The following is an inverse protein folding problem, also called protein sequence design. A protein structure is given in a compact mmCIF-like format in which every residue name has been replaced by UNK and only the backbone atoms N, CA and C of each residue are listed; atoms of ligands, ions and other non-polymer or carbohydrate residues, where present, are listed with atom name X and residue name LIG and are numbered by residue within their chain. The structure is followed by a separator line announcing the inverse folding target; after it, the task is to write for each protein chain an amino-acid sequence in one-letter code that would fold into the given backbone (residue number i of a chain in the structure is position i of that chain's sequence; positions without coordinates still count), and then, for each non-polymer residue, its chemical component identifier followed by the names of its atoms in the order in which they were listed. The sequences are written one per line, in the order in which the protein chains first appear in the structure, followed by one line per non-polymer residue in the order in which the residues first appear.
data_IF_222839640637
#
_entry.id   IF_222839640637
#
_cell.length_a   1.000
_cell.length_b   1.000
_cell.length_c   1.000
_cell.angle_alpha   90.00
_cell.angle_beta   90.00
_cell.angle_gamma   90.00
#
_symmetry.space_group_name_H-M   'P 1'
#
loop_
_entity.id
_entity.type
_entity.pdbx_description
1 polymer ?
#
# COMPACT_ATOMS: atom_id res chain seq x y z
N UNK A 1 29.09 -31.55 -7.99
CA UNK A 1 29.31 -30.19 -6.46
C UNK A 1 29.25 -28.99 -6.78
N UNK A 2 27.68 -28.62 -7.25
CA UNK A 2 27.25 -27.92 -5.63
C UNK A 2 27.91 -27.20 -4.99
N UNK A 3 28.09 -26.15 -5.83
CA UNK A 3 28.50 -24.29 -5.58
C UNK A 3 26.80 -23.64 -4.56
N UNK A 4 26.38 -24.25 -3.84
CA UNK A 4 24.98 -23.99 -3.17
C UNK A 4 25.42 -22.66 -3.14
N UNK A 5 24.43 -21.68 -3.81
CA UNK A 5 23.99 -20.51 -3.72
C UNK A 5 23.24 -20.21 -2.41
N UNK A 6 24.04 -19.97 -1.11
CA UNK A 6 23.94 -19.50 0.48
C UNK A 6 23.98 -18.13 -0.27
N UNK A 7 22.39 -18.04 0.00
CA UNK A 7 21.35 -16.45 -0.78
C UNK A 7 21.81 -16.07 0.88
N UNK A 8 22.91 -14.67 1.11
CA UNK A 8 23.71 -14.38 2.38
C UNK A 8 22.57 -13.60 2.35
N UNK A 9 22.22 -12.61 3.70
CA UNK A 9 20.84 -12.11 3.67
C UNK A 9 21.07 -10.58 3.25
N UNK A 10 22.63 -10.65 3.34
CA UNK A 10 23.44 -8.87 2.79
C UNK A 10 22.56 -8.84 1.16
N UNK A 11 22.25 -9.59 0.46
CA UNK A 11 21.89 -9.51 -1.07
C UNK A 11 20.92 -8.69 -1.04
N UNK A 12 19.43 -9.23 -0.48
CA UNK A 12 18.23 -8.43 -0.13
C UNK A 12 18.26 -6.98 0.01
N UNK A 13 18.99 -6.51 0.84
CA UNK A 13 19.19 -5.50 2.07
C UNK A 13 18.79 -4.11 0.81
N UNK A 14 19.89 -4.21 -0.45
CA UNK A 14 19.32 -3.25 -1.37
C UNK A 14 18.01 -3.61 -2.20
N UNK A 15 17.71 -4.47 -2.50
CA UNK A 15 16.13 -4.23 -2.94
C UNK A 15 15.27 -3.76 -1.55
N UNK A 16 15.14 -4.29 -0.58
CA UNK A 16 14.32 -4.04 0.29
C UNK A 16 14.55 -2.37 0.67
N UNK A 17 15.66 -1.79 0.82
CA UNK A 17 15.84 -0.32 0.92
C UNK A 17 14.71 0.52 -0.48
N UNK A 18 15.53 -0.38 -1.32
CA UNK A 18 14.68 0.46 -2.51
C UNK A 18 12.73 0.47 -2.83
N UNK A 19 12.69 -0.57 -1.87
CA UNK A 19 11.03 -1.10 -1.77
C UNK A 19 10.74 0.06 -0.36
N UNK A 20 11.38 0.63 0.58
CA UNK A 20 11.19 1.64 1.18
C UNK A 20 10.92 3.03 0.56
N UNK A 21 11.96 3.42 -0.01
CA UNK A 21 12.33 4.38 -0.91
C UNK A 21 11.09 4.53 -1.53
N UNK A 22 10.77 3.54 -2.66
CA UNK A 22 9.39 3.67 -3.97
C UNK A 22 8.18 3.57 -2.45
N UNK A 23 7.76 3.02 -1.07
CA UNK A 23 6.87 3.38 -0.35
C UNK A 23 6.62 4.43 -0.29
N UNK A 24 8.09 5.50 0.00
CA UNK A 24 8.35 6.66 0.87
C UNK A 24 7.51 7.57 -0.60
N UNK A 25 8.16 7.33 -1.82
CA UNK A 25 7.98 8.07 -2.86
C UNK A 25 6.26 8.50 -2.99
N UNK A 26 5.62 7.37 -2.73
CA UNK A 26 4.10 7.27 -2.85
C UNK A 26 3.78 8.03 -2.06
N UNK A 27 4.00 7.97 -0.93
CA UNK A 27 3.25 8.62 0.46
C UNK A 27 3.62 10.15 -0.11
N UNK A 28 4.95 10.65 -0.17
CA UNK A 28 5.27 11.66 -1.11
C UNK A 28 3.93 12.46 -2.15
N UNK A 29 3.96 11.44 -2.98
CA UNK A 29 3.00 12.07 -4.03
C UNK A 29 1.65 12.34 -3.51
N UNK A 30 0.86 11.64 -2.31
CA UNK A 30 -0.20 11.00 -2.11
C UNK A 30 -0.31 12.91 -1.27
N UNK A 31 0.75 12.99 -0.60
CA UNK A 31 0.63 14.36 0.73
C UNK A 31 0.41 15.20 -0.55
N UNK A 32 1.10 15.34 -1.77
CA UNK A 32 0.93 16.38 -2.49
C UNK A 32 -0.45 16.81 -3.41
N UNK A 33 -0.98 15.21 -3.82
CA UNK A 33 -2.03 15.08 -4.66
C UNK A 33 -3.64 15.56 -3.87
N UNK A 34 -3.51 15.76 -2.62
CA UNK A 34 -4.20 15.83 -1.50
C UNK A 34 -4.10 16.85 -0.83
N UNK A 35 -3.25 17.95 -1.33
CA UNK A 35 -2.73 19.44 -1.19
C UNK A 35 -2.48 19.75 0.11
N UNK A 36 -2.03 18.33 0.87
CA UNK A 36 -1.39 18.52 2.29
C UNK A 36 -0.10 19.87 2.24
N UNK A 37 1.02 19.77 1.31
CA UNK A 37 1.96 20.51 1.27
C UNK A 37 1.74 21.25 -0.12
N UNK A 38 0.53 22.22 -0.28
CA UNK A 38 0.64 23.27 -1.21
C UNK A 38 1.31 24.57 -0.99
N UNK A 39 1.72 24.72 0.19
CA UNK A 39 2.68 26.00 0.66
C UNK A 39 3.90 25.10 0.73
N UNK A 40 4.49 24.30 0.88
CA UNK A 40 5.84 23.70 0.63
C UNK A 40 6.23 23.95 -0.98
N UNK A 41 5.17 23.01 -1.81
CA UNK A 41 5.41 23.38 -3.00
C UNK A 41 5.46 24.37 -3.96
N UNK A 42 4.88 25.51 -3.33
CA UNK A 42 4.82 27.10 -3.74
C UNK A 42 6.39 27.35 -3.79
N UNK A 43 6.73 26.81 -3.03
CA UNK A 43 8.28 27.84 -2.72
C UNK A 43 9.23 26.53 -3.11
N UNK A 44 8.96 25.88 -3.93
CA UNK A 44 9.94 24.91 -4.36
C UNK A 44 10.28 25.16 -5.80
N UNK A 45 11.39 24.57 -6.50
CA UNK A 45 11.84 24.93 -7.46
C UNK A 45 11.03 23.74 -8.71
N UNK A 46 10.16 24.13 -9.42
CA UNK A 46 9.50 23.44 -10.36
C UNK A 46 9.83 22.07 -11.13
N UNK A 47 11.38 21.52 -11.61
CA UNK A 47 11.76 20.65 -11.70
C UNK A 47 11.79 19.86 -10.79
N UNK A 48 11.60 20.33 -8.93
CA UNK A 48 12.47 19.63 -7.88
C UNK A 48 10.89 18.50 -7.10
N UNK A 49 9.46 19.36 -7.43
CA UNK A 49 8.68 19.70 -7.07
C UNK A 49 8.19 18.73 -8.07
N UNK A 50 8.13 18.40 -9.49
CA UNK A 50 7.74 17.53 -10.34
C UNK A 50 8.49 16.35 -9.99
N UNK A 51 9.66 16.51 -10.04
CA UNK A 51 11.04 14.65 -9.61
C UNK A 51 10.38 14.41 -8.22
N UNK A 52 10.06 14.66 -7.44
CA UNK A 52 9.97 14.03 -5.99
C UNK A 52 8.27 13.60 -5.51
N UNK A 53 7.34 14.95 -5.85
CA UNK A 53 6.40 14.85 -5.69
C UNK A 53 5.23 14.12 -6.50
N UNK A 54 5.44 14.71 -8.18
CA UNK A 54 4.20 14.83 -9.09
C UNK A 54 4.83 13.14 -9.48
N UNK A 55 6.21 12.30 -9.34
CA UNK A 55 6.59 11.54 -10.61
C UNK A 55 6.65 10.45 -9.65
N UNK A 56 6.03 10.37 -7.91
CA UNK A 56 6.28 9.33 -7.21
C UNK A 56 5.10 8.43 -7.16
N UNK A 57 3.90 8.76 -7.97
CA UNK A 57 3.62 7.47 -8.40
C UNK A 57 4.00 6.46 -8.99
N UNK A 58 4.90 6.67 -9.73
CA UNK A 58 5.97 5.83 -10.53
C UNK A 58 6.61 4.64 -8.90
N UNK A 59 6.46 5.21 -8.16
CA UNK A 59 6.57 4.21 -7.05
C UNK A 59 6.61 2.80 -6.28
N UNK A 60 5.16 2.78 -6.71
CA UNK A 60 3.84 1.51 -7.24
C UNK A 60 4.64 0.49 -8.13
N UNK A 61 4.50 1.12 -9.30
CA UNK A 61 5.31 -0.18 -10.41
C UNK A 61 6.54 -0.60 -9.51
N UNK A 62 7.78 0.13 -9.41
CA UNK A 62 8.55 0.01 -8.62
C UNK A 62 8.50 -1.35 -7.46
N UNK A 63 8.02 -0.89 -6.07
CA UNK A 63 7.84 -1.48 -5.48
C UNK A 63 7.47 -3.05 -5.51
N UNK A 64 6.16 -2.83 -6.69
CA UNK A 64 5.37 -4.47 -6.91
C UNK A 64 6.81 -5.03 -7.65
N UNK A 65 7.25 -4.41 -8.74
CA UNK A 65 8.77 -5.47 -9.41
C UNK A 65 9.17 -5.72 -8.50
N UNK A 66 10.18 -5.08 -7.33
CA UNK A 66 11.13 -5.73 -6.53
C UNK A 66 10.25 -6.74 -5.36
N UNK A 67 9.40 -6.51 -5.24
CA UNK A 67 8.38 -7.43 -4.49
C UNK A 67 8.59 -8.65 -5.21
N UNK A 68 8.32 -9.20 -6.53
CA UNK A 68 8.10 -10.04 -7.60
C UNK A 68 9.33 -10.50 -7.64
N UNK A 69 10.79 -9.62 -7.76
CA UNK A 69 11.92 -10.39 -7.85
C UNK A 69 12.60 -11.15 -6.19
N UNK A 70 11.81 -10.31 -5.11
CA UNK A 70 12.56 -11.30 -3.72
C UNK A 70 11.30 -12.43 -3.61
N UNK A 71 10.29 -12.17 -4.68
CA UNK A 71 9.24 -13.36 -4.01
C UNK A 71 9.49 -14.62 -4.94
N UNK A 72 10.24 -14.27 -5.98
CA UNK A 72 10.82 -15.49 -6.91
C UNK A 72 12.09 -16.11 -5.92
N UNK A 73 12.79 -15.22 -5.85
CA UNK A 73 13.79 -15.44 -5.03
C UNK A 73 14.15 -16.78 -3.43
N UNK A 74 13.11 -16.04 -2.82
CA UNK A 74 12.06 -17.17 -1.79
C UNK A 74 11.90 -18.15 -2.37
N UNK A 75 11.19 -18.09 -3.08
CA UNK A 75 10.48 -19.43 -3.70
C UNK A 75 10.91 -20.57 -4.67
N UNK A 76 12.02 -20.25 -4.86
CA UNK A 76 12.77 -20.42 -6.16
C UNK A 76 13.01 -22.64 -5.94
N UNK A 77 13.38 -23.04 -4.37
CA UNK A 77 13.24 -23.99 -4.45
C UNK A 77 12.26 -24.38 -3.69
N UNK A 78 10.99 -24.21 -3.29
CA UNK A 78 10.29 -24.18 -2.65
C UNK A 78 9.00 -24.80 -4.10
N UNK A 79 8.84 -26.57 -3.90
CA UNK A 79 7.70 -26.60 -4.91
C UNK A 79 6.20 -26.64 -4.50
N UNK A 80 5.70 -25.62 -5.78
CA UNK A 80 4.09 -25.00 -5.44
C UNK A 80 3.21 -25.83 -5.56
N UNK A 81 3.13 -26.50 -4.82
CA UNK A 81 1.72 -27.77 -4.39
C UNK A 81 1.01 -26.79 -3.66
N UNK A 82 -0.49 -27.43 -3.92
CA UNK A 82 -1.91 -26.47 -3.22
C UNK A 82 -1.27 -26.03 -1.81
N UNK A 83 -1.22 -26.85 -0.87
CA UNK A 83 -0.91 -26.80 0.44
C UNK A 83 0.28 -25.81 0.56
N UNK A 84 1.02 -25.40 -0.19
CA UNK A 84 2.45 -24.76 0.08
C UNK A 84 1.90 -23.13 -0.57
N UNK A 85 0.83 -23.15 -1.92
CA UNK A 85 0.40 -22.09 -2.17
C UNK A 85 -0.79 -21.19 -1.31
N UNK A 86 -1.56 -22.52 -0.74
CA UNK A 86 -2.38 -21.70 0.42
C UNK A 86 -1.50 -21.75 1.65
N UNK A 87 -0.56 -21.94 2.14
CA UNK A 87 0.15 -21.16 3.06
C UNK A 87 1.03 -20.02 2.74
N UNK A 88 1.56 -19.70 1.68
CA UNK A 88 1.90 -18.70 1.30
C UNK A 88 1.35 -17.93 1.18
N UNK A 89 -0.22 -17.78 0.39
CA UNK A 89 -1.55 -17.01 0.50
C UNK A 89 -1.37 -16.31 1.76
N UNK A 90 -1.79 -17.38 2.79
CA UNK A 90 -2.17 -17.60 4.61
C UNK A 90 -1.29 -16.30 5.10
N UNK A 91 -0.47 -16.58 5.01
CA UNK A 91 0.68 -15.63 5.16
C UNK A 91 1.14 -14.50 5.07
N UNK A 92 0.40 -14.03 3.42
CA UNK A 92 0.14 -12.84 3.41
C UNK A 92 -1.03 -12.30 3.65
N UNK A 93 -1.83 -12.80 3.87
CA UNK A 93 -3.08 -12.35 4.35
C UNK A 93 -2.82 -11.63 5.93
N UNK A 94 -2.61 -12.82 6.22
CA UNK A 94 -1.86 -12.55 7.78
C UNK A 94 -1.75 -11.46 8.10
N UNK A 95 -0.48 -11.03 7.00
CA UNK A 95 0.23 -9.49 7.59
C UNK A 95 -0.55 -8.71 6.70
N UNK A 96 -1.47 -8.43 5.73
CA UNK A 96 -2.00 -7.05 5.00
C UNK A 96 -3.29 -7.46 6.25
N UNK A 97 -3.75 -7.99 6.12
CA UNK A 97 -5.50 -7.90 6.91
C UNK A 97 -5.37 -7.31 8.33
N UNK A 98 -4.79 -7.07 9.27
CA UNK A 98 -4.66 -6.40 10.26
C UNK A 98 -4.36 -5.28 9.78
N UNK A 99 -3.47 -4.19 8.96
CA UNK A 99 -2.81 -3.01 8.83
C UNK A 99 -4.20 -2.41 8.18
N UNK A 100 -4.97 -2.98 7.39
CA UNK A 100 -5.79 -2.50 6.08
C UNK A 100 -7.04 -2.86 7.40
N UNK A 101 -7.40 -3.44 8.02
CA UNK A 101 -8.57 -3.11 9.42
C UNK A 101 -8.53 -2.43 10.21
N UNK A 102 -7.02 -1.68 10.65
CA UNK A 102 -6.64 -0.68 11.24
C UNK A 102 -7.19 0.57 10.41
N UNK A 103 -6.62 0.77 9.36
CA UNK A 103 -7.12 1.83 8.18
C UNK A 103 -8.65 2.23 7.84
N UNK A 104 -9.40 0.88 7.73
CA UNK A 104 -10.75 1.00 8.09
C UNK A 104 -11.55 1.45 9.16
N UNK A 105 -10.98 0.89 9.99
CA UNK A 105 -11.08 1.23 11.75
C UNK A 105 -11.12 3.15 12.15
N UNK A 106 -9.99 3.46 11.48
CA UNK A 106 -9.19 4.89 11.48
C UNK A 106 -10.29 5.34 10.23
N UNK A 107 -10.62 5.13 9.20
CA UNK A 107 -11.42 5.92 8.44
C UNK A 107 -12.71 6.14 8.94
N UNK A 108 -13.30 4.82 9.39
CA UNK A 108 -14.87 4.94 10.15
C UNK A 108 -14.79 6.22 11.19
N UNK A 109 -13.35 6.21 12.09
CA UNK A 109 -13.09 7.11 13.01
C UNK A 109 -13.17 8.54 12.82
N UNK A 110 -12.64 9.10 11.62
CA UNK A 110 -12.26 10.25 10.79
C UNK A 110 -13.80 10.49 9.98
N UNK A 111 -14.44 9.58 9.67
CA UNK A 111 -15.99 10.28 8.98
C UNK A 111 -16.76 10.46 10.66
N UNK A 112 -17.20 9.76 11.71
CA UNK A 112 -17.74 10.04 12.64
C UNK A 112 -17.49 11.39 13.17
N UNK A 113 -15.74 11.48 13.33
CA UNK A 113 -15.25 13.39 14.11
C UNK A 113 -16.04 13.97 13.23
N UNK A 114 -15.45 13.69 11.64
CA UNK A 114 -15.94 14.90 10.86
C UNK A 114 -17.59 15.59 11.16
N UNK A 115 -18.43 14.40 11.03
CA UNK A 115 -20.03 14.34 11.47
C UNK A 115 -20.60 14.87 12.61
N UNK A 116 -19.63 14.59 13.60
CA UNK A 116 -19.31 15.14 14.84
C UNK A 116 -19.46 16.86 15.23
N UNK A 117 -18.58 17.32 14.13
CA UNK A 117 -18.28 18.51 14.08
C UNK A 117 -18.79 19.39 13.14
N UNK A 118 -20.14 18.90 12.44
CA UNK A 118 -21.43 19.61 11.91
C UNK A 118 -20.46 19.46 10.47
N UNK A 119 -19.95 18.59 9.91
CA UNK A 119 -19.51 18.22 8.43
C UNK A 119 -20.41 17.10 7.60
N UNK A 120 -21.91 17.43 7.31
CA UNK A 120 -22.66 16.36 7.12
C UNK A 120 -22.60 16.15 5.58
N UNK A 121 -21.71 16.60 4.88
CA UNK A 121 -21.20 16.40 3.07
C UNK A 121 -21.02 14.99 3.48
N UNK A 122 -20.00 14.50 4.31
CA UNK A 122 -19.56 13.25 4.25
C UNK A 122 -20.13 12.25 4.65
N UNK A 123 -20.84 11.22 3.59
CA UNK A 123 -22.05 10.25 3.77
C UNK A 123 -21.17 8.96 4.67
N UNK A 124 -22.40 8.45 5.48
CA UNK A 124 -21.74 7.64 6.80
C UNK A 124 -22.15 6.19 5.76
N UNK A 125 -20.41 5.37 5.67
CA UNK A 125 -20.66 4.01 4.58
C UNK A 125 -21.60 2.89 5.17
N UNK A 126 -22.22 2.18 4.84
CA UNK A 126 -23.62 1.81 4.82
C UNK A 126 -22.89 0.23 5.22
N UNK A 127 -23.44 -0.76 6.43
CA UNK A 127 -23.06 -1.51 7.24
C UNK A 127 -22.71 -3.03 5.97
N UNK A 128 -23.56 -2.73 4.70
CA UNK A 128 -22.81 -3.50 3.96
C UNK A 128 -22.16 -3.35 2.89
N UNK A 129 -21.18 -1.67 3.12
CA UNK A 129 -20.28 -1.12 2.41
C UNK A 129 -19.24 -1.51 3.00
N UNK A 130 -19.12 -1.64 4.70
CA UNK A 130 -17.73 -2.23 5.39
C UNK A 130 -17.93 -3.55 5.61
N UNK A 131 -18.60 -4.46 5.33
CA UNK A 131 -19.08 -5.63 5.09
C UNK A 131 -18.00 -5.86 3.74
N UNK A 132 -18.08 -5.67 2.81
CA UNK A 132 -17.73 -5.76 1.80
C UNK A 132 -16.18 -5.21 1.67
N UNK A 133 -15.82 -4.92 2.42
CA UNK A 133 -14.20 -4.08 2.64
C UNK A 133 -13.56 -5.12 3.68
N UNK A 134 -14.23 -5.44 4.59
CA UNK A 134 -14.02 -6.38 5.46
C UNK A 134 -13.40 -7.71 4.25
N UNK A 135 -14.03 -8.08 3.62
CA UNK A 135 -13.96 -9.16 2.85
C UNK A 135 -13.71 -8.88 1.39
N UNK A 136 -12.94 -7.52 1.30
CA UNK A 136 -12.38 -6.97 -0.09
C UNK A 136 -12.81 -7.50 -1.11
N UNK A 137 -14.23 -7.60 -1.11
CA UNK A 137 -15.16 -7.22 -2.17
C UNK A 137 -15.53 -6.01 -2.35
N UNK A 138 -15.20 -5.07 -2.12
CA UNK A 138 -15.89 -3.60 -2.34
C UNK A 138 -15.83 -3.09 -3.69
N UNK A 139 -14.24 -3.78 -4.56
CA UNK A 139 -14.13 -3.40 -5.84
C UNK A 139 -14.88 -3.80 -6.64
N UNK A 140 -15.49 -5.41 -6.52
CA UNK A 140 -16.31 -6.63 -7.52
C UNK A 140 -17.36 -5.97 -7.05
N UNK A 141 -17.72 -5.48 -6.22
CA UNK A 141 -19.51 -4.98 -6.54
C UNK A 141 -19.46 -3.33 -6.42
N UNK A 142 -18.55 -2.78 -6.85
CA UNK A 142 -18.10 -1.07 -7.42
C UNK A 142 -18.31 -0.14 -6.31
N UNK A 143 -18.38 -0.61 -4.89
CA UNK A 143 -18.27 0.32 -3.98
C UNK A 143 -17.23 0.94 -3.95
N UNK A 144 -17.49 2.88 -3.78
CA UNK A 144 -16.36 3.44 -3.20
C UNK A 144 -15.64 3.03 -2.14
N UNK A 145 -14.33 3.41 -2.41
CA UNK A 145 -13.51 3.67 -1.37
C UNK A 145 -13.76 4.18 0.41
N UNK A 146 -14.04 3.48 1.24
CA UNK A 146 -13.77 3.86 3.06
C UNK A 146 -13.00 5.18 3.02
N UNK A 147 -11.62 4.77 2.40
CA UNK A 147 -10.42 5.97 2.66
C UNK A 147 -9.98 6.08 1.37
N UNK A 148 -10.13 7.28 1.04
CA UNK A 148 -9.98 7.49 -0.34
C UNK A 148 -8.33 8.40 0.06
N UNK A 149 -7.48 7.75 -0.32
CA UNK A 149 -6.18 8.73 -0.40
C UNK A 149 -5.86 9.63 -1.46
N UNK A 150 -7.18 10.73 -1.54
CA UNK A 150 -6.52 11.99 -2.36
C UNK A 150 -5.79 12.90 -1.15
#
# INVERSE_FOLDING_TARGET
MSALVTISSYRLSLVDTSRCFAATWVVLFHMSEGGHIASLLSTLPALLSSAIFEAGHLGVPIFFVLSGIVMKATTFQIQMIPCNAFSFVGRRLVRLAPPYYVAIAFGIFTIMAKHMNGQTEVTIPDGKAVAAHLFFLQSFFGMGQILSVF
#
